data_IF_316802251068
#
_entry.id   IF_316802251068
#
_cell.length_a   1.000
_cell.length_b   1.000
_cell.length_c   1.000
_cell.angle_alpha   90.00
_cell.angle_beta   90.00
_cell.angle_gamma   90.00
#
_symmetry.space_group_name_H-M   'P 1'
#
loop_
_entity.id
_entity.type
_entity.pdbx_description
1 polymer ?
#
# COMPACT_ATOMS: atom_id res chain seq x y z
N UNK A 1 15.05 1.27 -16.21
CA UNK A 1 14.90 2.68 -15.66
C UNK A 1 13.32 2.54 -15.17
N UNK A 2 13.09 3.06 -13.73
CA UNK A 2 12.39 2.53 -12.71
C UNK A 2 11.12 4.45 -13.03
N UNK A 3 10.16 3.88 -13.39
CA UNK A 3 9.13 4.73 -13.76
C UNK A 3 9.00 5.78 -12.91
N UNK A 4 8.77 7.43 -12.98
CA UNK A 4 8.70 8.48 -12.23
C UNK A 4 7.02 8.68 -11.92
N UNK A 5 6.94 7.89 -10.87
CA UNK A 5 5.05 8.30 -10.54
C UNK A 5 4.74 9.10 -10.53
N UNK A 6 3.48 9.64 -10.79
CA UNK A 6 2.81 10.86 -11.13
C UNK A 6 3.23 12.21 -11.94
N UNK A 7 4.74 11.60 -12.24
CA UNK A 7 5.45 12.81 -13.86
C UNK A 7 4.17 12.84 -15.00
N UNK A 8 3.70 11.99 -15.46
CA UNK A 8 2.18 12.06 -16.48
C UNK A 8 0.95 13.25 -16.38
N UNK A 9 1.30 12.89 -14.64
CA UNK A 9 -0.54 13.45 -14.09
C UNK A 9 -0.16 15.29 -14.29
N UNK A 10 1.29 15.80 -14.80
CA UNK A 10 1.59 16.77 -14.52
C UNK A 10 1.60 18.03 -15.69
N UNK A 11 0.91 19.45 -16.03
CA UNK A 11 1.00 19.65 -17.31
C UNK A 11 1.92 20.63 -17.65
N UNK A 12 3.18 20.90 -18.13
CA UNK A 12 4.29 21.73 -18.15
C UNK A 12 3.74 23.25 -18.29
N UNK A 13 3.87 24.23 -18.03
CA UNK A 13 3.71 25.39 -18.55
C UNK A 13 4.91 25.49 -19.77
N UNK A 14 4.87 25.89 -21.37
CA UNK A 14 5.50 25.48 -21.90
C UNK A 14 6.51 26.59 -22.07
N UNK A 15 6.34 27.90 -21.79
CA UNK A 15 6.76 28.90 -21.60
C UNK A 15 7.80 28.92 -20.29
N UNK A 16 8.04 28.28 -19.40
CA UNK A 16 8.68 28.01 -18.37
C UNK A 16 9.76 27.15 -18.40
N UNK A 17 11.14 27.20 -18.66
CA UNK A 17 12.18 26.58 -18.57
C UNK A 17 12.62 25.09 -17.43
N UNK A 18 12.68 24.02 -18.27
CA UNK A 18 12.65 22.88 -17.14
C UNK A 18 13.72 22.96 -16.45
N UNK A 19 15.16 23.66 -16.80
CA UNK A 19 16.10 23.80 -15.92
C UNK A 19 15.89 24.86 -14.71
N UNK A 20 14.91 25.86 -14.63
CA UNK A 20 14.54 26.72 -13.69
C UNK A 20 13.44 26.18 -12.52
N UNK A 21 12.98 25.12 -12.85
CA UNK A 21 11.54 24.25 -12.32
C UNK A 21 11.97 23.59 -11.12
N UNK A 22 11.79 23.74 -10.21
CA UNK A 22 11.62 22.82 -9.12
C UNK A 22 10.27 21.69 -9.13
N UNK A 23 10.56 20.42 -8.36
CA UNK A 23 9.73 19.73 -8.33
C UNK A 23 9.77 18.96 -6.66
N UNK A 24 8.34 19.31 -5.93
CA UNK A 24 8.93 18.70 -4.71
C UNK A 24 8.42 17.31 -4.39
N UNK A 25 8.89 16.39 -3.96
CA UNK A 25 9.15 14.40 -4.72
C UNK A 25 9.00 13.97 -3.09
N UNK A 26 8.40 12.77 -3.12
CA UNK A 26 8.89 11.58 -2.24
C UNK A 26 9.15 10.93 -2.92
N UNK A 27 10.26 10.25 -2.02
CA UNK A 27 11.43 9.39 -2.24
C UNK A 27 11.27 7.83 -1.32
N UNK A 28 11.28 6.62 -1.99
CA UNK A 28 11.20 5.60 -1.14
C UNK A 28 12.32 4.77 -1.34
N UNK A 29 12.87 4.83 -0.01
CA UNK A 29 14.22 4.31 -0.48
C UNK A 29 13.53 2.25 -0.35
N UNK A 30 14.35 1.86 -1.00
CA UNK A 30 14.67 0.68 -1.06
C UNK A 30 14.88 -0.31 0.03
N UNK A 31 13.73 -1.54 0.25
CA UNK A 31 13.94 -1.87 1.72
C UNK A 31 15.10 -3.14 1.36
N UNK A 32 16.27 -3.38 1.77
CA UNK A 32 17.19 -4.37 1.62
C UNK A 32 16.74 -4.96 1.76
N UNK A 33 17.79 -6.11 0.59
CA UNK A 33 17.53 -7.47 0.53
C UNK A 33 17.34 -8.78 1.70
N UNK A 34 15.97 -8.72 2.00
CA UNK A 34 15.88 -9.92 3.35
C UNK A 34 16.37 -11.08 3.78
N UNK A 35 17.00 -11.34 2.44
CA UNK A 35 17.88 -12.76 2.39
C UNK A 35 19.27 -12.57 3.21
N UNK A 36 19.52 -11.25 2.78
CA UNK A 36 21.25 -10.48 3.78
C UNK A 36 20.96 -10.63 5.19
N UNK A 37 19.86 -11.18 5.78
CA UNK A 37 19.50 -10.78 7.14
C UNK A 37 18.85 -11.71 8.18
N UNK A 38 18.71 -13.23 7.20
CA UNK A 38 17.82 -14.13 7.36
C UNK A 38 18.21 -14.84 8.56
N UNK A 39 19.88 -15.14 8.84
CA UNK A 39 20.88 -15.31 9.87
C UNK A 39 20.91 -14.27 11.16
N UNK A 40 20.13 -13.53 10.98
CA UNK A 40 20.84 -12.66 12.41
C UNK A 40 19.65 -12.48 13.29
N UNK A 41 19.72 -12.30 14.43
CA UNK A 41 18.64 -12.29 15.33
C UNK A 41 17.94 -11.45 15.26
N UNK A 42 16.49 -10.92 15.71
CA UNK A 42 15.64 -9.94 15.32
C UNK A 42 15.84 -8.68 15.50
N UNK A 43 16.93 -8.49 16.78
CA UNK A 43 17.64 -7.11 17.49
C UNK A 43 18.58 -7.04 16.30
N UNK A 44 19.67 -7.70 16.07
CA UNK A 44 20.81 -7.45 14.87
C UNK A 44 20.06 -7.18 13.13
N UNK A 45 18.96 -7.63 13.30
CA UNK A 45 18.38 -7.60 11.84
C UNK A 45 17.65 -5.97 11.87
N UNK A 46 16.99 -6.15 13.10
CA UNK A 46 16.92 -4.16 12.81
C UNK A 46 17.57 -3.31 13.01
N UNK A 47 18.61 -3.60 13.87
CA UNK A 47 20.35 -2.75 13.80
C UNK A 47 20.59 -2.59 12.14
N UNK A 48 20.91 -3.69 11.52
CA UNK A 48 21.40 -3.88 10.15
C UNK A 48 20.41 -3.32 9.02
N UNK A 49 18.84 -3.06 9.16
CA UNK A 49 18.38 -2.40 8.40
C UNK A 49 18.05 -0.87 8.47
N UNK A 50 17.94 -0.67 9.93
CA UNK A 50 18.09 0.77 10.27
C UNK A 50 19.52 1.35 9.74
N UNK A 51 20.47 0.59 9.95
CA UNK A 51 21.87 1.16 9.02
C UNK A 51 21.44 1.06 8.08
N UNK A 52 21.34 0.57 6.75
CA UNK A 52 20.83 0.53 5.85
C UNK A 52 20.15 1.38 5.00
N UNK A 53 19.36 1.83 5.87
CA UNK A 53 18.08 3.17 5.60
C UNK A 53 19.32 4.47 5.87
N UNK A 54 20.08 4.41 7.19
CA UNK A 54 20.59 5.66 7.10
C UNK A 54 21.67 6.15 6.40
N UNK A 55 22.72 5.05 5.59
CA UNK A 55 23.54 4.83 4.67
C UNK A 55 22.91 5.64 3.70
N UNK A 56 21.50 5.17 2.92
CA UNK A 56 21.05 5.34 1.96
C UNK A 56 20.55 6.82 1.94
N UNK A 57 20.14 7.11 3.19
CA UNK A 57 19.72 8.54 3.10
C UNK A 57 20.67 9.42 3.25
N UNK A 58 22.39 8.97 3.72
CA UNK A 58 23.48 9.93 3.60
C UNK A 58 23.95 10.04 2.47
N UNK A 59 23.78 8.87 1.72
CA UNK A 59 23.93 8.76 0.05
C UNK A 59 23.30 10.00 -0.73
N UNK A 60 21.78 9.94 -0.40
CA UNK A 60 21.14 11.23 -0.83
C UNK A 60 21.69 12.45 -0.84
N UNK A 61 22.15 12.85 0.54
CA UNK A 61 22.40 13.90 1.14
C UNK A 61 23.86 14.18 0.85
N UNK A 62 24.47 13.41 0.55
CA UNK A 62 26.28 13.54 -0.38
C UNK A 62 25.63 14.05 -1.68
N UNK A 63 24.83 13.86 -2.37
CA UNK A 63 24.46 14.20 -3.74
C UNK A 63 24.17 15.62 -3.82
N UNK A 64 24.21 16.40 -2.68
CA UNK A 64 23.92 17.74 -2.81
C UNK A 64 23.29 18.58 -3.63
N UNK A 65 22.05 18.18 -4.29
CA UNK A 65 21.23 18.12 -5.29
C UNK A 65 19.76 19.04 -4.73
N UNK A 66 19.58 19.06 -3.67
CA UNK A 66 18.10 19.08 -3.00
C UNK A 66 18.35 20.32 -2.39
N UNK A 67 17.22 21.08 -2.34
CA UNK A 67 17.16 22.99 -1.70
C UNK A 67 16.56 22.60 -0.61
N UNK A 68 15.76 21.67 -0.54
CA UNK A 68 15.46 20.91 1.31
C UNK A 68 15.25 19.45 1.62
N UNK A 69 15.14 18.89 2.37
CA UNK A 69 15.10 17.06 2.61
C UNK A 69 14.38 17.57 3.78
N UNK A 70 13.02 16.58 3.92
CA UNK A 70 12.46 16.07 5.36
C UNK A 70 12.33 15.28 5.32
N UNK A 71 12.54 14.28 6.48
CA UNK A 71 12.47 12.73 6.78
C UNK A 71 10.99 12.60 7.04
N UNK A 72 10.17 12.02 6.55
CA UNK A 72 8.79 11.55 6.77
C UNK A 72 8.23 10.70 7.63
N UNK A 73 9.35 9.26 7.83
CA UNK A 73 9.36 8.41 8.88
C UNK A 73 10.16 8.73 9.70
N UNK A 74 10.83 7.54 10.93
CA UNK A 74 11.38 7.86 11.96
C UNK A 74 13.16 8.43 11.70
N UNK A 75 13.74 9.10 12.58
CA UNK A 75 14.75 9.62 12.24
C UNK A 75 15.96 8.48 12.05
N UNK A 76 15.61 7.73 12.91
CA UNK A 76 16.29 6.26 13.22
C UNK A 76 16.41 4.93 11.91
N UNK A 77 15.32 5.38 11.27
CA UNK A 77 14.95 4.53 10.06
C UNK A 77 14.48 5.62 9.27
N UNK A 78 15.27 6.85 7.94
CA UNK A 78 15.04 7.06 7.23
C UNK A 78 14.37 6.72 5.83
N UNK A 79 13.21 5.99 5.96
CA UNK A 79 12.54 5.49 4.92
C UNK A 79 11.87 5.89 3.73
N UNK A 80 11.34 7.72 4.07
CA UNK A 80 10.10 7.84 3.26
C UNK A 80 11.06 9.44 3.66
N UNK A 81 11.34 9.84 2.49
CA UNK A 81 11.71 11.36 2.31
C UNK A 81 10.84 12.42 1.34
N UNK A 82 10.91 13.58 1.88
CA UNK A 82 10.38 14.39 1.11
C UNK A 82 11.03 15.28 0.29
N UNK A 83 11.76 15.97 -0.75
CA UNK A 83 12.84 16.63 -1.39
C UNK A 83 12.20 17.96 -1.99
N UNK A 84 12.83 18.69 -2.31
CA UNK A 84 12.49 19.63 -3.06
C UNK A 84 13.80 19.53 -4.45
N UNK A 85 13.89 19.59 -5.59
CA UNK A 85 15.14 19.71 -6.27
C UNK A 85 14.43 19.92 -7.79
N UNK A 86 15.55 20.32 -8.85
CA UNK A 86 15.53 20.64 -10.06
C UNK A 86 14.75 19.57 -10.50
N UNK A 87 13.77 20.12 -11.74
CA UNK A 87 13.00 19.51 -12.24
C UNK A 87 14.00 18.10 -13.44
N UNK A 88 15.51 18.78 -13.56
CA UNK A 88 16.08 18.15 -14.96
C UNK A 88 16.70 16.91 -13.69
N UNK A 89 16.98 17.00 -12.70
CA UNK A 89 17.64 16.09 -11.63
C UNK A 89 16.93 14.94 -11.27
N UNK A 90 15.38 14.94 -11.96
CA UNK A 90 14.59 14.16 -11.49
C UNK A 90 14.89 12.53 -12.39
N UNK A 91 15.43 12.30 -13.08
CA UNK A 91 15.72 11.26 -13.97
C UNK A 91 16.90 10.65 -13.14
N UNK A 92 17.67 11.61 -12.77
CA UNK A 92 19.52 10.98 -12.11
C UNK A 92 18.80 10.32 -10.97
N UNK A 93 17.73 10.68 -10.24
CA UNK A 93 17.35 10.83 -8.98
C UNK A 93 16.92 9.15 -8.85
N UNK A 94 15.64 8.91 -9.93
CA UNK A 94 15.26 7.81 -10.19
C UNK A 94 15.53 6.68 -10.97
N UNK A 95 17.17 6.90 -11.37
CA UNK A 95 17.98 6.18 -11.96
C UNK A 95 18.76 4.95 -10.45
N UNK A 96 18.88 5.62 -9.62
CA UNK A 96 19.66 5.41 -8.60
C UNK A 96 19.14 4.00 -7.74
N UNK A 97 19.92 2.86 -7.96
CA UNK A 97 19.15 1.78 -7.33
C UNK A 97 18.74 1.64 -5.82
N UNK A 98 19.38 2.44 -4.80
CA UNK A 98 18.83 2.08 -3.63
C UNK A 98 17.43 3.05 -3.55
N UNK A 99 16.74 3.95 -4.51
CA UNK A 99 15.44 4.43 -4.73
C UNK A 99 14.54 3.47 -4.91
N UNK A 100 13.23 3.03 -4.45
CA UNK A 100 12.27 1.51 -4.65
C UNK A 100 11.18 2.31 -5.47
N UNK A 101 10.73 3.60 -5.30
CA UNK A 101 9.72 3.98 -5.96
C UNK A 101 10.00 6.06 -5.75
N UNK A 102 9.63 6.88 -6.74
CA UNK A 102 9.56 8.11 -6.36
C UNK A 102 8.67 8.55 -6.85
N UNK A 103 7.59 9.28 -6.52
CA UNK A 103 6.92 10.57 -6.65
C UNK A 103 6.75 11.76 -6.71
N UNK A 104 5.78 12.37 -7.73
CA UNK A 104 5.71 13.72 -7.38
C UNK A 104 4.72 14.25 -7.13
N UNK A 105 5.16 15.10 -6.19
CA UNK A 105 3.93 15.72 -4.94
C UNK A 105 3.37 17.20 -6.19
N UNK A 106 4.64 17.80 -6.62
CA UNK A 106 4.22 19.28 -7.18
C UNK A 106 5.60 19.54 -7.88
N UNK A 107 5.20 20.59 -9.33
CA UNK A 107 6.13 20.41 -9.82
C UNK A 107 5.74 22.61 -10.61
N UNK A 108 6.60 23.20 -9.66
CA UNK A 108 6.30 24.77 -10.15
C UNK A 108 5.79 25.06 -11.45
N UNK A 109 5.06 25.98 -11.72
CA UNK A 109 4.35 26.23 -13.13
C UNK A 109 3.83 24.98 -13.79
N UNK A 110 3.40 24.29 -13.28
CA UNK A 110 2.58 22.59 -13.89
C UNK A 110 1.17 22.84 -13.20
N UNK A 111 -0.13 22.54 -13.68
CA UNK A 111 -0.95 21.89 -13.42
C UNK A 111 -1.17 20.51 -13.11
N UNK A 112 -1.23 20.13 -11.87
CA UNK A 112 -2.09 19.04 -11.87
C UNK A 112 -3.34 18.53 -13.07
N UNK A 113 -2.76 17.38 -14.00
CA UNK A 113 -4.28 16.85 -14.86
C UNK A 113 -5.07 15.81 -13.62
N UNK A 114 -6.21 15.93 -13.66
CA UNK A 114 -6.97 14.96 -13.12
C UNK A 114 -7.14 13.94 -13.84
N UNK A 115 -6.88 12.60 -13.58
CA UNK A 115 -7.27 12.15 -14.48
C UNK A 115 -8.71 11.54 -14.68
N UNK A 116 -9.09 11.19 -15.55
CA UNK A 116 -10.79 10.90 -15.85
C UNK A 116 -10.71 9.56 -15.36
N UNK A 117 -12.05 9.20 -14.60
CA UNK A 117 -12.50 7.58 -13.84
C UNK A 117 -12.97 6.95 -15.09
N UNK A 118 -12.07 5.68 -15.42
CA UNK A 118 -12.80 4.97 -16.00
C UNK A 118 -13.13 3.55 -15.48
N UNK A 119 -14.56 3.60 -15.35
CA UNK A 119 -15.31 2.54 -15.06
C UNK A 119 -15.65 1.62 -15.99
N UNK A 120 -16.15 -0.13 -15.81
CA UNK A 120 -16.52 -0.51 -14.67
C UNK A 120 -15.94 -1.71 -14.36
N UNK A 121 -15.83 -1.93 -13.14
CA UNK A 121 -15.17 -3.31 -12.42
C UNK A 121 -16.17 -2.93 -11.17
N UNK A 122 -17.28 -4.06 -10.49
CA UNK A 122 -18.05 -3.94 -9.16
C UNK A 122 -17.01 -4.77 -8.60
N UNK A 123 -17.63 -4.16 -7.14
CA UNK A 123 -16.68 -4.42 -6.13
C UNK A 123 -17.24 -5.86 -5.90
N UNK A 124 -16.52 -6.75 -4.81
CA UNK A 124 -16.83 -7.92 -4.46
C UNK A 124 -16.07 -8.21 -2.95
N UNK A 125 -17.07 -8.59 -2.10
CA UNK A 125 -16.22 -8.49 -0.66
C UNK A 125 -15.68 -10.10 -0.53
N UNK A 126 -14.57 -10.34 -0.74
CA UNK A 126 -14.16 -11.79 -0.41
C UNK A 126 -13.54 -12.31 1.00
N UNK A 127 -14.13 -13.20 1.53
CA UNK A 127 -14.27 -13.57 3.02
C UNK A 127 -13.06 -14.80 2.87
N UNK A 128 -12.77 -14.79 3.90
CA UNK A 128 -11.50 -15.48 3.94
C UNK A 128 -10.44 -15.80 5.30
N UNK A 129 -10.28 -16.66 5.23
CA UNK A 129 -9.36 -17.05 6.63
C UNK A 129 -8.06 -17.50 6.59
N UNK A 130 -7.10 -16.40 7.27
CA UNK A 130 -5.83 -15.99 7.12
C UNK A 130 -5.06 -16.53 8.30
N UNK A 131 -3.91 -17.62 8.35
CA UNK A 131 -2.89 -18.44 9.13
C UNK A 131 -2.20 -17.02 9.03
N UNK A 132 -1.72 -16.75 10.52
CA UNK A 132 -0.40 -15.94 10.70
C UNK A 132 0.54 -16.55 11.41
N UNK A 133 1.71 -16.54 10.70
CA UNK A 133 2.85 -17.66 11.46
C UNK A 133 4.10 -16.61 11.45
N UNK A 134 4.70 -16.72 13.06
CA UNK A 134 5.53 -15.88 12.85
C UNK A 134 7.31 -16.61 13.79
N UNK A 135 8.34 -16.11 13.05
CA UNK A 135 9.20 -16.80 13.27
C UNK A 135 9.81 -17.10 14.67
N UNK A 136 9.86 -18.26 14.60
CA UNK A 136 10.60 -18.94 16.39
C UNK A 136 9.14 -18.95 17.46
N UNK A 137 7.67 -18.75 16.41
CA UNK A 137 6.79 -19.03 17.65
C UNK A 137 6.44 -20.27 16.94
N UNK A 138 7.02 -21.16 18.03
CA UNK A 138 6.00 -22.60 18.19
C UNK A 138 4.92 -22.79 19.04
N UNK A 139 3.54 -22.40 18.56
CA UNK A 139 2.53 -22.86 19.87
C UNK A 139 1.78 -23.90 19.42
N UNK A 140 1.06 -24.35 20.04
CA UNK A 140 0.47 -25.45 20.21
C UNK A 140 -0.78 -25.06 19.10
N UNK A 141 -1.21 -23.95 19.64
CA UNK A 141 -2.16 -22.80 18.47
C UNK A 141 -1.98 -21.81 17.82
N UNK A 142 -2.33 -21.89 16.67
CA UNK A 142 -2.19 -20.93 15.04
C UNK A 142 -2.83 -20.10 15.97
N UNK A 143 -2.52 -18.91 15.25
CA UNK A 143 -3.50 -17.31 14.95
C UNK A 143 -3.86 -17.36 13.71
N UNK A 144 -5.55 -17.08 13.95
CA UNK A 144 -6.48 -17.57 12.86
C UNK A 144 -7.14 -16.02 12.62
N UNK A 145 -7.11 -15.41 11.44
CA UNK A 145 -7.77 -14.10 11.20
C UNK A 145 -8.74 -14.29 10.08
N UNK A 146 -9.95 -13.88 10.51
CA UNK A 146 -10.85 -13.97 9.28
C UNK A 146 -11.21 -12.79 8.96
N UNK A 147 -10.79 -12.68 7.62
CA UNK A 147 -10.52 -11.62 7.24
C UNK A 147 -11.25 -10.96 5.32
N UNK A 148 -11.90 -10.38 5.84
CA UNK A 148 -12.91 -9.45 4.86
C UNK A 148 -12.45 -8.78 3.70
N UNK A 149 -11.79 -9.16 2.43
CA UNK A 149 -10.96 -8.33 0.99
C UNK A 149 -12.55 -7.47 0.00
N UNK A 150 -12.52 -6.19 0.35
CA UNK A 150 -12.61 -5.71 -0.81
C UNK A 150 -12.25 -5.86 -2.24
N UNK A 151 -12.67 -6.07 -3.28
CA UNK A 151 -11.94 -6.31 -4.74
C UNK A 151 -12.78 -6.41 -6.22
N UNK A 152 -12.40 -5.11 -6.82
CA UNK A 152 -12.42 -5.50 -8.21
C UNK A 152 -12.99 -6.41 -8.89
N UNK A 153 -13.55 -7.03 -9.25
CA UNK A 153 -14.33 -8.10 -10.28
C UNK A 153 -15.26 -7.68 -10.96
N UNK A 154 -15.09 -8.59 -12.14
CA UNK A 154 -16.44 -8.88 -12.90
C UNK A 154 -17.59 -10.00 -12.54
N UNK A 155 -17.22 -10.80 -11.50
CA UNK A 155 -17.48 -11.86 -10.76
C UNK A 155 -17.13 -12.00 -9.76
N UNK A 156 -17.85 -12.96 -8.97
CA UNK A 156 -17.16 -13.52 -8.04
C UNK A 156 -16.20 -14.61 -8.62
N UNK A 157 -15.88 -15.50 -9.29
CA UNK A 157 -15.05 -16.28 -9.50
C UNK A 157 -13.88 -15.83 -10.43
N UNK A 158 -13.86 -14.25 -10.86
CA UNK A 158 -13.02 -13.49 -11.29
C UNK A 158 -12.40 -13.01 -9.95
N UNK A 159 -13.02 -12.73 -8.58
CA UNK A 159 -12.62 -12.60 -7.79
C UNK A 159 -11.79 -13.37 -7.06
N UNK A 160 -12.06 -14.36 -7.33
CA UNK A 160 -11.26 -15.59 -6.43
C UNK A 160 -10.33 -15.75 -7.26
N UNK A 161 -10.48 -15.97 -8.49
CA UNK A 161 -8.40 -16.18 -8.91
C UNK A 161 -7.88 -14.99 -9.49
N UNK A 162 -8.55 -13.97 -8.90
CA UNK A 162 -7.80 -12.47 -8.56
C UNK A 162 -6.80 -12.89 -7.21
N UNK A 163 -7.64 -13.27 -6.24
CA UNK A 163 -7.14 -13.45 -4.88
C UNK A 163 -5.50 -14.69 -4.91
N UNK A 164 -6.15 -15.63 -5.99
CA UNK A 164 -5.59 -16.66 -5.79
C UNK A 164 -3.86 -16.86 -6.74
N UNK A 165 -4.25 -15.50 -7.64
CA UNK A 165 -3.18 -15.41 -8.54
C UNK A 165 -2.01 -14.61 -7.42
N UNK A 166 -2.18 -13.93 -6.80
CA UNK A 166 -1.70 -12.98 -5.54
C UNK A 166 -1.77 -13.89 -4.37
N UNK A 167 -1.90 -15.05 -4.44
CA UNK A 167 -1.76 -15.92 -3.02
C UNK A 167 -0.10 -16.16 -2.52
N UNK A 168 0.59 -16.30 -3.65
CA UNK A 168 2.52 -16.56 -3.50
C UNK A 168 2.45 -15.18 -3.18
N UNK A 169 2.23 -14.25 -3.13
CA UNK A 169 2.61 -12.17 -2.87
C UNK A 169 1.91 -12.59 -1.40
N UNK A 170 0.60 -13.11 -0.85
CA UNK A 170 0.38 -13.02 0.29
C UNK A 170 1.06 -13.32 1.57
N UNK A 171 1.61 -14.91 0.81
CA UNK A 171 2.36 -15.98 1.81
C UNK A 171 3.99 -15.06 1.56
N UNK A 172 4.28 -14.00 1.13
CA UNK A 172 5.29 -13.19 1.11
C UNK A 172 5.82 -13.26 2.53
N UNK A 173 6.84 -13.60 3.23
CA UNK A 173 7.36 -13.13 4.65
C UNK A 173 7.82 -11.48 4.98
N UNK A 174 6.80 -10.88 5.74
CA UNK A 174 7.75 -9.60 5.71
C UNK A 174 8.72 -9.40 7.53
N UNK A 175 9.18 -8.49 7.65
CA UNK A 175 9.60 -8.07 9.07
C UNK A 175 8.82 -7.54 9.82
N UNK A 176 8.23 -7.61 11.18
CA UNK A 176 7.51 -6.61 11.97
C UNK A 176 8.55 -6.25 12.94
N UNK A 177 7.82 -5.23 13.63
CA UNK A 177 8.68 -4.14 14.19
C UNK A 177 9.68 -4.35 15.47
N UNK A 178 9.27 -6.51 16.00
CA UNK A 178 10.11 -6.76 16.64
C UNK A 178 11.49 -7.41 15.96
N UNK A 179 11.53 -6.87 14.51
CA UNK A 179 12.52 -7.92 13.22
C UNK A 179 12.47 -9.26 13.09
N UNK A 180 11.15 -10.46 13.82
CA UNK A 180 11.10 -11.42 13.15
C UNK A 180 10.08 -11.34 11.94
N UNK A 181 10.41 -12.34 11.26
CA UNK A 181 9.53 -12.20 10.13
C UNK A 181 8.24 -13.10 10.55
N UNK A 182 7.50 -12.27 9.65
CA UNK A 182 5.82 -13.05 9.47
C UNK A 182 5.26 -12.92 8.23
N UNK A 183 4.74 -14.20 8.18
CA UNK A 183 3.76 -14.49 6.73
C UNK A 183 2.53 -14.65 7.19
N UNK A 184 1.41 -14.41 6.16
CA UNK A 184 0.06 -14.39 6.33
C UNK A 184 -0.13 -15.43 5.38
N UNK A 185 -1.10 -16.30 5.64
CA UNK A 185 -1.27 -17.39 4.52
C UNK A 185 -2.65 -17.70 4.88
N UNK A 186 -3.46 -17.64 3.37
CA UNK A 186 -4.36 -18.03 2.97
C UNK A 186 -4.59 -19.39 3.09
N UNK A 187 -6.36 -19.66 4.43
CA UNK A 187 -6.14 -21.15 4.37
C UNK A 187 -7.13 -21.49 3.92
N UNK A 188 -8.48 -20.57 3.55
CA UNK A 188 -8.76 -21.08 2.70
C UNK A 188 -10.43 -19.48 2.25
N UNK A 189 -10.75 -19.66 1.01
CA UNK A 189 -11.95 -18.74 0.51
C UNK A 189 -13.33 -19.33 1.26
N UNK A 190 -13.48 -18.50 2.40
CA UNK A 190 -14.94 -18.74 2.59
C UNK A 190 -16.37 -18.45 2.15
N UNK A 191 -16.13 -17.76 1.55
CA UNK A 191 -17.23 -16.69 0.54
C UNK A 191 -16.98 -15.62 -0.30
N UNK A 192 -17.78 -14.94 -0.72
CA UNK A 192 -17.56 -13.97 -2.10
C UNK A 192 -19.17 -13.65 -1.93
N UNK A 193 -18.92 -11.99 -2.05
CA UNK A 193 -20.69 -11.18 -2.14
C UNK A 193 -20.39 -9.88 -3.03
N UNK A 194 -21.07 -10.18 -3.93
CA UNK A 194 -21.22 -8.72 -4.50
C UNK A 194 -21.72 -7.97 -3.81
N UNK A 195 -21.00 -6.62 -3.65
CA UNK A 195 -21.45 -5.17 -2.93
C UNK A 195 -22.27 -4.29 -3.79
N UNK A 196 -22.67 -3.31 -3.32
CA UNK A 196 -23.47 -2.06 -3.45
C UNK A 196 -22.55 -0.96 -4.06
N UNK A 197 -21.00 -1.18 -3.70
CA UNK A 197 -20.46 -0.46 -3.81
C UNK A 197 -20.14 0.08 -5.61
N UNK A 198 -20.60 0.98 -6.12
CA UNK A 198 -20.16 1.27 -7.36
C UNK A 198 -19.15 2.51 -8.12
N UNK A 199 -18.83 2.71 -6.31
CA UNK A 199 -17.65 3.95 -6.28
C UNK A 199 -16.91 4.15 -4.95
N UNK A 200 -15.55 4.37 -4.86
CA UNK A 200 -14.71 4.51 -3.76
C UNK A 200 -15.95 6.07 -3.59
N UNK A 201 -16.25 7.11 -3.71
CA UNK A 201 -17.13 7.80 -3.40
C UNK A 201 -18.62 7.61 -2.71
N UNK A 202 -19.03 6.20 -2.83
CA UNK A 202 -20.00 5.38 -1.81
C UNK A 202 -19.26 5.52 -0.48
N UNK A 203 -17.88 5.35 -0.19
CA UNK A 203 -17.53 5.03 0.89
C UNK A 203 -17.66 6.35 2.20
N UNK A 204 -17.98 7.50 1.47
CA UNK A 204 -17.82 9.04 1.86
C UNK A 204 -19.50 9.24 2.95
N UNK A 205 -20.37 8.25 2.20
CA UNK A 205 -21.91 8.77 3.05
C UNK A 205 -22.10 8.33 4.27
N UNK A 206 -22.85 9.33 5.17
CA UNK A 206 -23.32 8.84 6.62
C UNK A 206 -23.65 7.65 6.47
N UNK A 207 -24.25 7.48 6.18
CA UNK A 207 -24.93 5.63 6.10
C UNK A 207 -24.00 4.68 6.52
N UNK A 208 -22.47 4.80 5.50
CA UNK A 208 -21.75 3.88 5.37
C UNK A 208 -22.30 3.15 4.08
N UNK A 209 -21.70 2.11 3.69
CA UNK A 209 -21.84 0.69 2.55
C UNK A 209 -21.89 -0.67 3.21
N UNK A 210 -23.25 -1.17 3.20
CA UNK A 210 -22.79 -2.63 3.53
C UNK A 210 -22.05 -3.36 2.29
N UNK A 211 -20.70 -3.94 3.53
CA UNK A 211 -19.69 -4.98 2.63
C UNK A 211 -19.64 -6.34 3.21
N UNK A 212 -20.28 -6.55 3.92
CA UNK A 212 -20.64 -7.90 4.14
C UNK A 212 -22.14 -7.88 5.40
N UNK A 213 -23.10 -8.78 5.02
CA UNK A 213 -23.99 -9.19 5.33
C UNK A 213 -24.07 -10.54 6.01
N UNK A 214 -24.60 -11.31 7.03
CA UNK A 214 -24.95 -12.68 7.48
C UNK A 214 -26.62 -12.70 8.06
N UNK A 215 -27.61 -13.25 6.75
CA UNK A 215 -28.99 -13.57 7.28
C UNK A 215 -28.73 -14.50 8.50
N UNK A 216 -29.65 -14.39 9.55
CA UNK A 216 -29.74 -15.19 10.60
C UNK A 216 -31.23 -15.31 11.07
N UNK A 217 -31.63 -16.83 11.39
CA UNK A 217 -32.93 -16.94 11.87
C UNK A 217 -33.42 -16.63 13.05
N UNK A 218 -34.20 -16.44 13.51
CA UNK A 218 -34.85 -15.95 14.77
C UNK A 218 -36.18 -15.94 15.14
N UNK A 219 -36.82 -17.04 15.68
CA UNK A 219 -38.33 -17.23 16.34
C UNK A 219 -39.26 -15.47 16.49
N UNK A 220 -39.98 -15.02 15.62
CA UNK A 220 -40.82 -13.69 15.83
C UNK A 220 -41.23 -14.04 16.87
N UNK A 221 -41.45 -13.07 17.71
CA UNK A 221 -42.35 -12.81 18.90
C UNK A 221 -43.25 -11.77 18.49
N UNK A 222 -44.29 -11.63 19.47
CA UNK A 222 -45.57 -10.75 18.75
C UNK A 222 -45.09 -9.23 19.12
N UNK A 223 -43.79 -8.77 19.49
CA UNK A 223 -43.14 -7.41 19.38
C UNK A 223 -42.59 -7.23 18.56
N UNK A 224 -41.86 -8.23 17.29
CA UNK A 224 -41.17 -7.99 16.40
C UNK A 224 -42.19 -8.39 15.05
N UNK A 225 -43.51 -8.27 15.10
CA UNK A 225 -44.07 -8.41 14.08
C UNK A 225 -44.59 -7.13 13.36
N UNK A 226 -43.34 -6.98 11.85
CA UNK A 226 -44.01 -5.71 11.60
C UNK A 226 -45.12 -6.22 10.76
N UNK A 227 -45.67 -4.84 11.20
CA UNK A 227 -47.44 -5.40 10.54
C UNK A 227 -47.19 -4.69 8.69
N UNK A 228 -46.36 -4.19 8.14
CA UNK A 228 -46.35 -3.54 6.93
C UNK A 228 -46.99 -1.76 7.22
N UNK A 229 -47.31 -1.26 7.82
CA UNK A 229 -47.58 0.21 8.22
C UNK A 229 -46.48 1.17 7.72
N UNK A 230 -46.77 2.01 7.26
CA UNK A 230 -45.21 2.79 7.11
C UNK A 230 -45.83 4.06 8.54
#
# INVERSE_FOLDING_TARGET
MKEITGLKDWILDKKFPNAKRFAVVTIFFQYPDQALFINLKPKERIKAISKNFRDNYQKLLDLGIFESLEIQSSKKKPQIITGKLRYNQLKNIAALDYIYTFSIQSIDNAVHQKKETVQPDRYFCVKMTVVIEVEGISSKKQDLEKRFVLIKAKSSDDAYEKLEKSQDEYVEPYLNPQGRFVRWRIESYDDCFETDIQSPADLDGPAGVEVYSKLSKRKNTGKTVWGGKL
#
